data_IF_450474263816
#
_entry.id   IF_450474263816
#
_cell.length_a   1.000
_cell.length_b   1.000
_cell.length_c   1.000
_cell.angle_alpha   90.00
_cell.angle_beta   90.00
_cell.angle_gamma   90.00
#
_symmetry.space_group_name_H-M   'P 1'
#
loop_
_entity.id
_entity.type
_entity.pdbx_description
1 polymer ?
#
# COMPACT_ATOMS: atom_id res chain seq x y z
N UNK A 1 -4.71 10.50 -15.33
CA UNK A 1 -3.47 10.61 -14.42
C UNK A 1 -3.72 10.02 -12.91
N UNK A 2 -4.91 9.60 -12.54
CA UNK A 2 -5.20 8.79 -11.12
C UNK A 2 -4.34 7.39 -11.80
N UNK A 3 -3.91 6.62 -12.21
CA UNK A 3 -3.17 5.38 -12.34
C UNK A 3 -1.89 5.78 -11.59
N UNK A 4 -1.13 6.37 -12.18
CA UNK A 4 -0.10 6.99 -12.59
C UNK A 4 0.65 6.71 -11.00
N UNK A 5 -0.11 7.53 -10.11
CA UNK A 5 0.53 7.97 -8.51
C UNK A 5 0.61 6.27 -7.86
N UNK A 6 -0.87 5.70 -8.15
CA UNK A 6 -1.32 4.48 -7.66
C UNK A 6 -0.92 2.82 -8.06
N UNK A 7 -0.16 3.01 -9.08
CA UNK A 7 1.12 2.23 -9.50
C UNK A 7 2.35 2.20 -9.09
N UNK A 8 3.06 3.53 -8.57
CA UNK A 8 4.10 4.05 -8.20
C UNK A 8 4.09 3.76 -6.78
N UNK A 9 2.94 3.75 -6.21
CA UNK A 9 2.62 3.70 -4.53
C UNK A 9 2.53 1.89 -4.44
N UNK A 10 1.95 1.04 -5.09
CA UNK A 10 2.00 0.02 -5.66
C UNK A 10 3.36 -1.04 -5.60
N UNK A 11 3.83 -0.57 -6.69
CA UNK A 11 5.09 -1.26 -7.12
C UNK A 11 6.19 -0.78 -6.05
N UNK A 12 6.56 0.38 -5.12
CA UNK A 12 6.82 0.89 -4.08
C UNK A 12 6.92 -0.29 -2.69
N UNK A 13 5.50 -0.24 -2.74
CA UNK A 13 4.78 -1.27 -1.44
C UNK A 13 5.35 -2.28 -1.47
N UNK A 14 5.39 -3.06 -3.02
CA UNK A 14 6.00 -4.41 -4.13
C UNK A 14 7.33 -4.65 -3.61
N UNK A 15 8.18 -3.35 -3.43
CA UNK A 15 9.58 -3.66 -3.27
C UNK A 15 10.16 -3.40 -2.09
N UNK A 16 9.21 -3.12 -1.38
CA UNK A 16 9.88 -3.01 0.26
C UNK A 16 9.31 -4.17 0.76
N UNK A 17 8.15 -4.57 0.13
CA UNK A 17 7.38 -6.21 0.86
C UNK A 17 8.25 -7.38 0.13
N UNK A 18 8.58 -7.44 -1.19
CA UNK A 18 9.58 -8.75 -1.70
C UNK A 18 11.08 -8.57 -0.97
N UNK A 19 11.29 -7.29 -0.56
CA UNK A 19 12.60 -7.55 0.06
C UNK A 19 13.29 -7.76 1.46
N UNK A 20 11.88 -8.18 1.98
CA UNK A 20 11.40 -9.01 3.27
C UNK A 20 12.08 -10.61 3.42
N UNK A 21 12.07 -10.90 2.00
CA UNK A 21 12.48 -12.59 1.83
C UNK A 21 13.71 -13.19 1.40
N UNK A 22 15.33 -12.56 1.94
CA UNK A 22 16.01 -13.05 1.27
C UNK A 22 16.74 -14.09 2.01
N UNK A 23 16.42 -15.12 2.35
CA UNK A 23 16.90 -15.99 3.36
C UNK A 23 16.18 -17.12 2.76
N UNK A 24 14.79 -17.95 2.17
CA UNK A 24 14.47 -19.20 2.18
C UNK A 24 14.39 -19.21 0.20
N UNK A 25 15.25 -19.40 -0.83
CA UNK A 25 15.16 -18.78 -1.88
C UNK A 25 14.30 -19.68 -2.33
N UNK A 26 13.87 -21.06 -1.98
CA UNK A 26 13.37 -22.11 -3.19
C UNK A 26 12.43 -22.74 -2.68
N UNK A 27 11.89 -22.45 -1.57
CA UNK A 27 10.14 -23.39 -0.67
C UNK A 27 8.97 -22.66 -0.39
N UNK A 28 9.12 -21.03 -0.12
CA UNK A 28 8.39 -20.26 0.30
C UNK A 28 7.58 -19.17 -0.63
N UNK A 29 7.72 -19.60 -1.74
CA UNK A 29 8.29 -18.28 -2.59
C UNK A 29 6.61 -18.21 -3.20
N UNK A 30 5.61 -18.87 -3.29
CA UNK A 30 4.37 -18.89 -3.89
C UNK A 30 3.61 -18.34 -3.38
N UNK A 31 2.87 -19.04 -2.03
CA UNK A 31 2.23 -18.75 -1.23
C UNK A 31 2.25 -17.04 -0.40
N UNK A 32 3.47 -16.84 0.18
CA UNK A 32 3.97 -15.49 0.77
C UNK A 32 4.21 -14.09 -0.19
N UNK A 33 4.39 -14.92 -1.41
CA UNK A 33 4.42 -13.47 -2.25
C UNK A 33 2.97 -13.36 -2.52
N UNK A 34 1.74 -13.94 -2.69
CA UNK A 34 0.07 -13.88 -2.81
C UNK A 34 -0.28 -12.42 -1.58
N UNK A 35 0.74 -13.17 -0.47
CA UNK A 35 -0.58 -12.49 0.81
C UNK A 35 0.35 -11.10 1.07
N UNK A 36 1.83 -10.69 0.55
CA UNK A 36 2.60 -9.78 0.05
C UNK A 36 1.95 -8.93 -0.78
N UNK A 37 1.16 -9.18 -1.82
CA UNK A 37 0.61 -8.68 -2.84
C UNK A 37 -0.54 -7.68 -2.47
N UNK A 38 -1.76 -8.53 -1.65
CA UNK A 38 -2.56 -8.37 -0.79
C UNK A 38 -2.93 -7.35 -0.13
N UNK A 39 -1.82 -7.31 1.00
CA UNK A 39 -1.18 -6.60 2.25
C UNK A 39 -0.61 -5.24 1.11
N UNK A 40 0.29 -4.94 0.18
CA UNK A 40 0.75 -3.83 -0.11
C UNK A 40 -0.36 -3.36 -0.75
N UNK A 41 -1.23 -3.79 -1.60
CA UNK A 41 -2.52 -3.57 -2.31
C UNK A 41 -3.14 -2.73 -1.19
N UNK A 42 -3.57 -3.17 0.13
CA UNK A 42 -4.28 -2.91 0.89
C UNK A 42 -3.81 -1.55 1.62
N UNK A 43 -2.26 -1.67 1.89
CA UNK A 43 -1.74 -0.86 2.50
C UNK A 43 -1.67 0.60 1.41
N UNK A 44 -1.69 0.58 0.08
CA UNK A 44 -1.76 1.90 -0.80
C UNK A 44 -3.28 2.04 -0.90
N UNK A 45 -4.13 1.13 -0.66
CA UNK A 45 -5.39 1.97 -0.55
C UNK A 45 -5.58 2.88 0.31
N UNK A 46 -4.89 2.17 2.10
CA UNK A 46 -5.45 2.68 3.49
C UNK A 46 -4.84 3.97 3.17
N UNK A 47 -3.44 4.33 2.66
CA UNK A 47 -2.62 5.72 2.57
C UNK A 47 -2.87 6.69 2.20
N UNK A 48 -3.73 6.32 0.56
CA UNK A 48 -4.28 6.81 -0.50
C UNK A 48 -5.53 7.14 0.20
N UNK A 49 -6.99 6.79 0.77
CA UNK A 49 -8.11 6.89 1.36
C UNK A 49 -7.78 8.00 2.32
N UNK A 50 -6.66 7.71 3.19
CA UNK A 50 -6.62 8.51 4.67
C UNK A 50 -5.74 10.13 4.29
N UNK A 51 -4.52 10.03 3.39
CA UNK A 51 -3.78 10.90 3.26
C UNK A 51 -3.98 11.94 1.54
N UNK A 52 -4.42 11.39 0.92
CA UNK A 52 -4.76 11.86 -0.56
C UNK A 52 -5.98 11.54 -1.20
N UNK A 53 -6.73 11.55 -0.67
CA UNK A 53 -8.41 11.35 -1.44
C UNK A 53 -8.98 12.78 -1.54
N UNK A 54 -8.51 13.53 -0.85
CA UNK A 54 -9.53 14.90 -0.68
C UNK A 54 -8.57 15.89 -1.35
N UNK A 55 -6.84 15.90 -0.70
CA UNK A 55 -6.06 16.73 -1.33
C UNK A 55 -5.27 15.83 -1.98
N UNK A 56 -4.86 15.58 -3.60
CA UNK A 56 -4.05 14.71 -4.36
C UNK A 56 -2.35 15.24 -4.25
N UNK A 57 -2.48 17.08 -4.05
CA UNK A 57 -1.33 17.41 -4.06
C UNK A 57 -1.21 17.75 -2.70
N UNK A 58 -1.55 17.26 -1.24
CA UNK A 58 -0.83 17.83 -0.29
C UNK A 58 0.45 17.84 -0.14
N UNK A 59 1.19 19.12 0.22
CA UNK A 59 3.03 19.03 -0.17
C UNK A 59 3.20 18.50 1.42
N UNK A 60 2.32 18.62 2.50
CA UNK A 60 2.76 18.33 3.92
C UNK A 60 2.75 16.54 4.08
N UNK A 61 1.26 16.03 3.29
CA UNK A 61 1.65 14.23 3.21
C UNK A 61 2.85 14.17 2.21
N UNK A 62 2.98 14.57 1.53
CA UNK A 62 4.10 14.68 0.12
C UNK A 62 5.32 14.37 0.87
N UNK A 63 5.36 15.40 1.46
CA UNK A 63 6.50 15.57 2.52
C UNK A 63 7.25 13.84 3.57
N UNK A 64 6.23 13.79 4.34
CA UNK A 64 6.17 12.25 5.04
C UNK A 64 6.55 11.03 3.98
N UNK A 65 5.42 11.23 2.83
CA UNK A 65 5.62 9.83 2.09
C UNK A 65 6.59 10.38 1.64
N UNK A 66 7.87 10.88 1.22
CA UNK A 66 8.98 11.56 0.90
C UNK A 66 10.09 10.79 2.11
N UNK A 67 9.58 11.09 3.53
CA UNK A 67 10.51 10.63 4.42
C UNK A 67 10.39 9.17 4.60
N UNK A 68 9.21 8.47 4.58
CA UNK A 68 9.07 7.26 4.55
C UNK A 68 9.71 6.35 3.31
N UNK A 69 9.82 6.99 2.44
CA UNK A 69 10.39 6.04 0.74
C UNK A 69 11.85 6.22 1.39
N UNK A 70 12.56 7.36 1.78
CA UNK A 70 13.65 7.69 2.57
C UNK A 70 14.65 6.51 2.93
N UNK A 71 13.94 5.70 4.12
CA UNK A 71 14.52 4.61 4.47
C UNK A 71 14.96 3.43 3.71
N UNK A 72 13.95 3.36 2.90
CA UNK A 72 13.79 2.09 2.15
C UNK A 72 13.53 0.93 2.68
N UNK A 73 14.32 -0.29 2.65
CA UNK A 73 14.07 -1.55 3.38
C UNK A 73 14.92 -1.82 4.76
N UNK A 74 15.59 -0.30 4.96
CA UNK A 74 16.52 -0.31 6.02
C UNK A 74 15.10 -0.19 7.37
N UNK A 75 13.83 -0.09 7.34
CA UNK A 75 12.67 -0.46 8.83
C UNK A 75 11.82 -1.08 8.28
N UNK A 76 11.14 -1.35 9.78
CA UNK A 76 10.12 -2.70 9.33
C UNK A 76 8.94 -1.33 8.73
N UNK A 77 8.34 -2.06 7.76
CA UNK A 77 6.95 -1.49 6.46
C UNK A 77 5.79 -1.17 7.71
N UNK A 78 5.55 -2.18 9.38
CA UNK A 78 4.95 -1.78 9.89
C UNK A 78 4.88 -0.54 10.60
N UNK A 79 6.00 -0.45 11.14
CA UNK A 79 6.83 1.35 11.72
C UNK A 79 6.71 2.40 10.30
N UNK A 80 6.81 1.93 9.38
CA UNK A 80 7.13 3.21 8.31
C UNK A 80 5.75 3.26 7.68
N UNK A 81 4.58 2.47 7.73
CA UNK A 81 3.34 2.61 7.81
C UNK A 81 3.03 3.51 9.18
N UNK A 82 3.23 3.45 10.17
CA UNK A 82 2.29 3.96 11.78
C UNK A 82 3.06 5.16 11.11
N UNK A 83 4.43 5.43 11.23
CA UNK A 83 4.89 6.85 10.71
C UNK A 83 3.80 7.77 9.74
N UNK A 84 3.45 6.73 8.55
CA UNK A 84 2.62 7.52 7.25
C UNK A 84 1.23 7.70 7.97
N UNK A 85 0.48 6.73 8.50
CA UNK A 85 -0.86 6.78 8.75
C UNK A 85 -1.36 7.72 10.34
N UNK A 86 0.17 7.52 10.82
CA UNK A 86 -0.05 8.29 12.41
C UNK A 86 -0.23 7.43 13.35
N UNK A 87 -1.10 6.05 13.19
CA UNK A 87 -1.73 4.96 14.00
C UNK A 87 -1.11 3.77 13.60
N UNK A 88 -1.04 2.61 14.30
CA UNK A 88 -1.17 1.19 13.79
C UNK A 88 -1.56 0.84 13.51
N UNK A 89 -1.90 0.74 12.04
CA UNK A 89 -3.03 -0.43 11.70
C UNK A 89 -3.22 -1.92 11.92
N UNK A 90 -4.15 -2.20 11.90
CA UNK A 90 -4.57 -3.57 12.21
C UNK A 90 -4.74 -4.52 11.31
N UNK A 91 -5.56 -5.86 11.10
CA UNK A 91 -5.36 -6.87 10.08
C UNK A 91 -7.22 -6.38 9.63
N UNK A 92 -7.86 -5.46 10.27
CA UNK A 92 -9.40 -5.09 10.19
C UNK A 92 -9.10 -3.91 8.93
N UNK A 93 -8.34 -3.38 9.73
CA UNK A 93 -8.03 -1.56 8.34
C UNK A 93 -7.56 -2.14 7.15
N UNK A 94 -6.93 -3.16 6.81
CA UNK A 94 -6.39 -3.54 5.70
C UNK A 94 -7.60 -4.49 4.77
N UNK A 95 -8.39 -5.29 5.36
CA UNK A 95 -9.53 -5.79 4.76
C UNK A 95 -10.43 -4.88 4.01
N UNK A 96 -10.71 -3.85 5.40
CA UNK A 96 -11.55 -2.94 5.01
C UNK A 96 -10.95 -2.35 3.24
N UNK A 97 -9.77 -1.46 3.66
CA UNK A 97 -9.44 -1.12 2.46
C UNK A 97 -9.59 -1.81 1.04
N UNK A 98 -9.14 -2.93 1.05
CA UNK A 98 -9.45 -3.57 -0.13
C UNK A 98 -10.97 -4.22 -0.07
N UNK A 99 -12.05 -4.07 0.92
CA UNK A 99 -13.26 -4.23 0.14
C UNK A 99 -13.52 -3.08 -0.43
N UNK A 100 -13.36 -1.77 0.21
CA UNK A 100 -13.64 -0.30 -0.43
C UNK A 100 -12.94 -0.50 -1.78
N UNK A 101 -11.85 -0.72 -1.85
CA UNK A 101 -11.25 -0.64 -3.26
C UNK A 101 -12.19 -1.87 -4.18
N UNK A 102 -12.36 -2.73 -3.93
CA UNK A 102 -12.77 -3.75 -4.57
C UNK A 102 -14.94 -3.78 -5.35
N UNK A 103 -15.53 -2.78 -4.30
CA UNK A 103 -16.36 -1.99 -4.23
C UNK A 103 -16.48 -1.13 -5.38
N UNK A 104 -15.46 -0.50 -5.28
CA UNK A 104 -15.36 0.77 -5.99
C UNK A 104 -14.88 -0.03 -7.47
N UNK A 105 -14.12 -0.62 -7.44
CA UNK A 105 -13.98 -1.32 -8.95
C UNK A 105 -14.80 -1.64 -9.47
N UNK A 106 -16.07 -2.91 -8.77
CA UNK A 106 -17.40 -3.29 -8.86
C UNK A 106 -17.78 -2.99 -9.58
N UNK A 107 -18.28 -1.66 -8.74
CA UNK A 107 -18.97 -0.33 -9.44
C UNK A 107 -18.87 0.30 -10.60
N UNK A 108 -17.15 0.33 -10.80
CA UNK A 108 -17.12 0.90 -12.61
C UNK A 108 -17.20 -0.38 -13.49
N UNK A 109 -17.77 -2.02 -13.41
CA UNK A 109 -18.13 -2.10 -13.72
C UNK A 109 -19.56 -2.20 -14.13
N UNK A 110 -19.94 -1.56 -13.39
CA UNK A 110 -21.76 -2.20 -13.56
C UNK A 110 -21.71 -0.83 -14.37
N UNK A 111 -21.35 0.53 -14.30
CA UNK A 111 -21.21 1.89 -14.76
C UNK A 111 -20.96 1.83 -16.58
N UNK A 112 -20.29 0.69 -16.58
CA UNK A 112 -19.65 0.64 -18.18
C UNK A 112 -19.92 -0.08 -19.08
N UNK A 113 -21.60 -0.66 -18.73
CA UNK A 113 -22.55 -1.05 -19.81
C UNK A 113 -23.62 -0.52 -20.31
#
# INVERSE_FOLDING_TARGET
MHRGFFVKVESLLLTCFIQLLPRFHHLVQYGAKYYAYLVARSAASLIWNSKFRDSPFNRTEGEKWMEVQSHGGGLPSAALLETMLGYSPTAAHFIEALKQETSHLANLGVVNV
#
